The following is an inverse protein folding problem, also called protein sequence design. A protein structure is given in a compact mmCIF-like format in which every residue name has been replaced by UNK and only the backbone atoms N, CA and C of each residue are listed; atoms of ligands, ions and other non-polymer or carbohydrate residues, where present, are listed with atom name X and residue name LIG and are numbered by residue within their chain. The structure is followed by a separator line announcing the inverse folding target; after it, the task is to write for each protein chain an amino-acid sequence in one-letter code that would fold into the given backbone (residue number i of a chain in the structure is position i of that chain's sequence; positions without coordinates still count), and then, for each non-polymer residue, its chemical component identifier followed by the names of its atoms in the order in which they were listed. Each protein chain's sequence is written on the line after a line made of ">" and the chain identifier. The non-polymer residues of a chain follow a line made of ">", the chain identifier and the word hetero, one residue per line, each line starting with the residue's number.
data_IF_023296920495
#
_entry.id   IF_023296920495
#
_cell.length_a   1.000
_cell.length_b   1.000
_cell.length_c   1.000
_cell.angle_alpha   90.00
_cell.angle_beta   90.00
_cell.angle_gamma   90.00
#
_symmetry.space_group_name_H-M   'P 1'
#
loop_
_entity.id
_entity.type
_entity.pdbx_description
1 polymer ?
#
# COMPACT_ATOMS: atom_id res chain seq x y z
N UNK A 1 -1.58 13.63 -25.56
CA UNK A 1 -1.30 12.69 -24.54
C UNK A 1 0.61 12.61 -24.12
N UNK A 2 1.09 12.79 -23.06
CA UNK A 2 2.50 13.10 -22.75
C UNK A 2 3.20 12.03 -22.00
N UNK A 3 4.34 11.58 -22.64
CA UNK A 3 5.13 10.78 -21.63
C UNK A 3 5.23 11.07 -20.29
N UNK A 4 4.92 10.76 -19.01
CA UNK A 4 5.65 11.13 -17.74
C UNK A 4 6.11 10.19 -17.16
N UNK A 5 7.35 10.74 -16.94
CA UNK A 5 8.15 10.32 -15.76
C UNK A 5 7.65 10.22 -14.19
N UNK A 6 8.20 9.33 -13.30
CA UNK A 6 7.40 9.86 -11.73
C UNK A 6 8.73 9.37 -10.78
N UNK A 7 9.38 10.33 -9.85
CA UNK A 7 10.13 9.81 -8.59
C UNK A 7 9.47 9.56 -7.25
N UNK A 8 8.85 7.97 -6.86
CA UNK A 8 7.72 7.89 -6.23
C UNK A 8 8.85 6.15 -5.11
N UNK A 9 8.02 6.45 -3.89
CA UNK A 9 8.39 5.44 -3.51
C UNK A 9 6.90 4.86 -3.12
N UNK A 10 6.12 4.95 -3.89
CA UNK A 10 4.22 4.58 -4.13
C UNK A 10 4.01 4.35 -5.35
N UNK A 11 4.98 3.58 -5.95
CA UNK A 11 4.39 3.72 -7.67
C UNK A 11 2.81 2.48 -7.77
N UNK A 12 1.94 3.14 -8.84
CA UNK A 12 0.99 3.06 -8.64
C UNK A 12 0.56 1.51 -8.66
N UNK A 13 1.51 0.36 -9.01
CA UNK A 13 1.25 -0.82 -9.57
C UNK A 13 1.53 -1.58 -8.07
N UNK A 14 2.49 -0.88 -7.19
CA UNK A 14 2.93 -1.63 -6.48
C UNK A 14 2.23 -2.34 -4.84
N UNK A 15 0.87 -1.79 -5.09
CA UNK A 15 -0.05 -2.64 -3.98
C UNK A 15 0.12 -2.36 -3.03
N UNK A 16 1.57 -1.73 -2.34
CA UNK A 16 1.91 -1.41 -0.60
C UNK A 16 2.11 0.07 -0.90
N UNK A 17 1.01 1.08 -0.10
CA UNK A 17 1.60 2.39 -0.67
C UNK A 17 2.86 2.37 0.49
N UNK A 18 4.41 2.94 -0.57
CA UNK A 18 5.60 3.33 0.43
C UNK A 18 5.04 4.56 0.96
N UNK A 19 5.47 4.82 2.31
CA UNK A 19 5.36 6.15 2.70
C UNK A 19 5.69 7.24 1.25
N UNK A 20 4.84 8.25 1.36
CA UNK A 20 4.71 9.34 0.20
C UNK A 20 6.25 10.39 0.27
N UNK A 21 6.61 11.03 -0.74
CA UNK A 21 7.65 11.56 -0.40
C UNK A 21 6.83 12.68 0.07
N UNK A 22 7.90 13.38 1.49
CA UNK A 22 7.34 15.24 1.80
C UNK A 22 7.52 15.97 1.12
N UNK A 23 7.58 17.09 1.10
CA UNK A 23 7.78 18.43 0.70
C UNK A 23 9.17 18.91 1.35
N UNK A 24 9.36 19.00 2.50
CA UNK A 24 10.56 19.28 3.53
C UNK A 24 11.88 17.90 2.81
N UNK A 25 11.15 17.17 2.29
CA UNK A 25 12.45 16.17 1.77
C UNK A 25 12.74 16.72 0.37
N UNK A 26 12.08 17.09 -0.44
CA UNK A 26 11.83 17.35 -1.57
C UNK A 26 12.87 18.83 -1.56
N UNK A 27 12.66 20.02 -0.66
CA UNK A 27 13.30 20.93 -0.70
C UNK A 27 14.66 20.97 0.06
N UNK A 28 15.08 19.67 0.79
CA UNK A 28 16.36 18.91 1.17
C UNK A 28 17.00 19.00 -0.11
N UNK A 29 16.36 18.34 -1.30
CA UNK A 29 17.26 17.59 -2.16
C UNK A 29 17.76 19.18 -3.11
N UNK A 30 16.67 19.92 -3.21
CA UNK A 30 16.28 21.58 -4.57
C UNK A 30 18.08 22.00 -3.22
N UNK A 31 17.31 22.11 -2.28
CA UNK A 31 18.83 22.87 -1.23
C UNK A 31 20.16 22.60 -1.56
N UNK A 32 20.21 21.24 -1.62
CA UNK A 32 21.48 20.60 -1.66
C UNK A 32 22.33 20.26 -2.71
N UNK A 33 21.27 19.88 -3.91
CA UNK A 33 21.86 20.06 -5.12
C UNK A 33 22.73 21.27 -6.06
N UNK A 34 23.35 21.75 -6.01
CA UNK A 34 24.00 23.14 -6.85
C UNK A 34 23.62 22.88 -8.33
N UNK A 35 23.09 22.21 -8.93
CA UNK A 35 22.56 21.84 -10.15
C UNK A 35 21.04 22.53 -10.31
N UNK A 36 20.02 22.06 -8.95
CA UNK A 36 18.53 22.04 -8.64
C UNK A 36 18.21 23.74 -8.53
N UNK A 37 17.29 24.66 -8.63
CA UNK A 37 16.52 25.52 -8.40
C UNK A 37 15.32 25.14 -7.88
N UNK A 38 14.28 26.27 -7.50
CA UNK A 38 13.26 26.54 -7.08
C UNK A 38 12.50 27.18 -8.77
N UNK A 39 11.65 26.47 -9.28
CA UNK A 39 11.39 27.35 -10.56
C UNK A 39 10.48 28.09 -9.91
N UNK A 40 11.14 29.56 -10.81
CA UNK A 40 9.87 30.88 -10.43
C UNK A 40 8.51 30.87 -10.99
N UNK A 41 7.35 30.49 -10.29
CA UNK A 41 6.14 30.68 -10.86
C UNK A 41 5.54 32.03 -11.90
N UNK A 42 5.22 31.70 -12.80
CA UNK A 42 4.96 32.92 -13.79
C UNK A 42 3.66 33.90 -12.83
N UNK A 43 3.28 33.20 -11.61
CA UNK A 43 2.42 34.14 -10.60
C UNK A 43 3.02 33.98 -9.27
N UNK A 44 4.00 34.53 -8.77
CA UNK A 44 4.38 33.78 -7.27
C UNK A 44 4.12 34.01 -6.57
N UNK A 45 2.75 35.53 -6.53
CA UNK A 45 1.97 36.13 -5.53
C UNK A 45 0.81 35.09 -5.19
N UNK A 46 0.65 34.33 -5.97
CA UNK A 46 -0.53 32.98 -6.00
C UNK A 46 -0.05 31.80 -5.41
N UNK A 47 1.25 31.03 -5.74
CA UNK A 47 1.97 29.80 -5.52
C UNK A 47 3.00 30.22 -4.46
N UNK A 48 3.91 29.44 -3.74
CA UNK A 48 5.22 29.06 -3.62
C UNK A 48 5.59 28.01 -4.42
N UNK A 49 6.03 28.24 -5.39
CA UNK A 49 6.62 26.84 -5.85
C UNK A 49 6.99 25.77 -5.34
N UNK A 50 6.60 24.63 -5.48
CA UNK A 50 7.19 23.25 -4.99
C UNK A 50 8.08 22.68 -6.22
N UNK A 51 8.06 23.42 -7.20
CA UNK A 51 9.01 22.57 -8.76
C UNK A 51 10.52 23.12 -8.86
N UNK A 52 11.10 22.33 -9.42
CA UNK A 52 12.38 22.59 -9.37
C UNK A 52 13.13 22.73 -11.30
N UNK A 53 13.95 23.50 -11.56
CA UNK A 53 14.84 23.35 -12.88
C UNK A 53 15.69 22.73 -12.70
N UNK A 54 16.44 22.48 -13.54
CA UNK A 54 17.64 22.04 -13.93
C UNK A 54 19.11 22.27 -14.18
N UNK A 55 19.57 23.04 -13.87
CA UNK A 55 20.45 24.65 -14.36
C UNK A 55 21.80 23.89 -15.01
N UNK A 56 22.23 22.89 -15.31
CA UNK A 56 23.38 21.95 -15.83
C UNK A 56 22.96 21.07 -16.65
N UNK A 57 22.07 21.09 -17.66
CA UNK A 57 21.66 20.52 -18.64
C UNK A 57 23.05 20.44 -19.76
N UNK A 58 23.21 18.82 -20.26
CA UNK A 58 24.57 18.44 -20.71
C UNK A 58 24.31 19.32 -22.04
N UNK A 59 22.66 19.33 -23.01
CA UNK A 59 22.70 19.80 -24.32
C UNK A 59 22.29 20.94 -23.88
N UNK A 60 22.78 22.20 -24.42
CA UNK A 60 22.85 23.80 -24.21
C UNK A 60 22.02 24.10 -24.57
N UNK A 61 21.35 23.78 -25.64
CA UNK A 61 20.01 24.53 -26.21
C UNK A 61 18.77 23.98 -25.28
N UNK A 62 19.08 23.08 -24.41
CA UNK A 62 17.98 23.07 -23.47
C UNK A 62 18.14 24.44 -22.40
N UNK A 63 16.81 25.11 -22.32
CA UNK A 63 17.02 26.24 -21.09
C UNK A 63 16.23 25.58 -19.90
N UNK A 64 16.40 25.84 -18.96
CA UNK A 64 15.89 25.63 -17.36
C UNK A 64 14.27 25.68 -16.94
N UNK A 65 13.59 26.10 -18.22
CA UNK A 65 12.22 26.18 -18.35
C UNK A 65 11.73 24.82 -19.00
N UNK A 66 12.25 24.05 -19.73
CA UNK A 66 12.40 23.40 -20.93
C UNK A 66 12.86 21.62 -19.41
N UNK A 67 13.31 22.22 -18.98
CA UNK A 67 14.03 20.73 -17.79
C UNK A 67 13.57 21.10 -16.67
N UNK A 68 11.81 21.12 -16.11
CA UNK A 68 11.18 21.49 -14.98
C UNK A 68 10.82 19.98 -14.39
N UNK A 69 11.40 19.67 -13.09
CA UNK A 69 10.69 18.93 -11.75
C UNK A 69 9.65 19.29 -11.51
N UNK A 70 8.25 18.92 -11.30
CA UNK A 70 7.10 19.51 -10.92
C UNK A 70 6.83 18.22 -9.46
N UNK A 71 6.55 19.17 -8.41
CA UNK A 71 5.73 18.64 -7.41
C UNK A 71 4.48 17.78 -7.64
N UNK A 72 4.20 16.80 -7.40
CA UNK A 72 2.54 16.10 -7.61
C UNK A 72 1.78 16.31 -5.88
N UNK A 73 2.64 16.36 -4.61
CA UNK A 73 2.12 16.40 -3.38
C UNK A 73 2.75 15.24 -2.77
N UNK A 74 3.00 14.14 -3.79
CA UNK A 74 3.60 12.82 -2.97
C UNK A 74 4.93 12.17 -3.48
N UNK A 75 4.87 12.43 -4.48
CA UNK A 75 6.40 12.67 -5.95
C UNK A 75 6.68 13.36 -6.89
N UNK A 76 7.43 13.44 -7.35
CA UNK A 76 8.29 14.28 -8.39
C UNK A 76 8.27 13.94 -9.76
N UNK A 77 7.24 14.57 -10.85
CA UNK A 77 7.20 14.56 -11.96
C UNK A 77 7.94 14.68 -13.17
N UNK A 78 8.01 14.14 -14.31
CA UNK A 78 8.80 15.20 -15.45
C UNK A 78 8.33 14.66 -16.48
N UNK A 79 7.49 15.62 -17.59
CA UNK A 79 7.23 15.12 -18.83
C UNK A 79 7.71 15.51 -19.88
N UNK A 80 7.96 14.37 -21.00
CA UNK A 80 8.90 14.38 -22.15
C UNK A 80 10.34 14.31 -21.63
N UNK A 81 10.98 13.63 -20.96
CA UNK A 81 12.45 13.76 -20.53
C UNK A 81 13.34 13.22 -21.16
N UNK A 82 14.36 13.73 -21.67
CA UNK A 82 15.52 13.41 -22.51
C UNK A 82 15.89 12.17 -21.84
N UNK A 83 17.26 11.49 -22.16
CA UNK A 83 17.94 10.61 -21.30
C UNK A 83 18.65 11.08 -20.60
N UNK A 84 19.33 12.58 -20.64
CA UNK A 84 19.96 12.90 -19.42
C UNK A 84 19.09 13.55 -18.20
N UNK A 85 18.05 13.80 -18.67
CA UNK A 85 16.93 14.42 -17.12
C UNK A 85 16.34 12.73 -16.87
N UNK A 86 16.32 12.01 -17.48
CA UNK A 86 16.03 10.77 -16.69
C UNK A 86 17.09 10.24 -15.94
N UNK A 87 18.29 10.30 -16.59
CA UNK A 87 19.47 10.17 -15.39
C UNK A 87 19.95 11.31 -14.03
N UNK A 88 19.49 12.27 -14.36
CA UNK A 88 19.12 13.12 -13.53
C UNK A 88 17.99 12.64 -12.42
N UNK A 89 17.24 12.31 -12.69
CA UNK A 89 16.09 11.90 -11.77
C UNK A 89 16.53 10.66 -11.48
N UNK A 90 16.59 9.55 -11.86
CA UNK A 90 17.35 8.77 -11.04
C UNK A 90 18.89 8.97 -9.85
N UNK A 91 19.22 10.01 -10.31
CA UNK A 91 20.47 10.04 -9.04
C UNK A 91 19.89 10.89 -7.50
N UNK A 92 18.63 11.94 -8.20
CA UNK A 92 17.79 12.53 -7.69
C UNK A 92 16.78 11.58 -6.51
N UNK A 93 16.53 10.33 -7.11
CA UNK A 93 15.78 9.01 -6.75
C UNK A 93 16.98 8.29 -5.47
N UNK A 94 17.76 8.19 -5.82
CA UNK A 94 19.10 7.32 -4.89
C UNK A 94 19.10 8.41 -3.59
N UNK A 95 18.70 10.06 -3.79
CA UNK A 95 18.85 10.64 -2.54
C UNK A 95 17.83 10.12 -1.29
N UNK A 96 16.37 10.11 -2.51
CA UNK A 96 15.50 10.30 -1.37
C UNK A 96 14.92 8.47 -1.25
N UNK A 97 15.62 7.76 -1.78
CA UNK A 97 15.56 6.37 -1.76
C UNK A 97 14.17 5.86 -2.42
N UNK A 98 13.72 5.98 -3.13
CA UNK A 98 13.27 6.12 -4.29
C UNK A 98 12.82 5.30 -5.51
N UNK A 99 12.43 5.19 -6.47
CA UNK A 99 13.05 4.94 -7.73
C UNK A 99 12.24 5.71 -8.93
N UNK A 100 12.42 5.53 -9.68
CA UNK A 100 12.03 6.20 -11.33
C UNK A 100 11.05 5.51 -11.90
N UNK A 101 9.94 5.67 -12.67
CA UNK A 101 8.87 4.89 -12.62
C UNK A 101 8.33 5.80 -14.20
N UNK A 102 7.73 4.90 -15.27
CA UNK A 102 7.35 5.53 -16.26
C UNK A 102 5.69 4.96 -16.19
N UNK A 103 5.09 6.17 -17.25
CA UNK A 103 3.50 5.59 -17.46
C UNK A 103 2.87 4.04 -17.72
N UNK A 104 4.23 3.31 -18.07
CA UNK A 104 3.88 2.05 -18.41
C UNK A 104 4.13 0.79 -17.27
N UNK A 105 5.09 1.73 -16.43
CA UNK A 105 5.32 0.77 -14.82
C UNK A 105 6.91 0.16 -15.38
N UNK A 106 7.31 0.90 -16.37
CA UNK A 106 8.60 0.75 -16.44
C UNK A 106 9.56 1.10 -15.74
N UNK A 107 10.63 0.12 -15.14
CA UNK A 107 12.06 1.19 -14.51
C UNK A 107 12.85 1.62 -14.68
N UNK A 108 13.33 2.78 -14.55
CA UNK A 108 14.61 3.54 -14.78
C UNK A 108 15.49 3.13 -13.98
N UNK A 109 16.94 2.93 -14.12
CA UNK A 109 18.30 2.98 -13.44
C UNK A 109 19.35 3.48 -13.99
N UNK A 110 20.36 3.67 -13.56
CA UNK A 110 21.85 3.92 -14.09
C UNK A 110 22.69 2.38 -13.74
N UNK A 111 23.21 2.39 -15.33
CA UNK A 111 24.35 1.31 -15.50
C UNK A 111 25.54 1.70 -14.48
N UNK A 112 26.65 0.34 -14.48
CA UNK A 112 27.69 0.93 -13.75
C UNK A 112 28.91 2.26 -14.59
N UNK A 113 28.25 2.80 -15.91
CA UNK A 113 29.36 3.85 -16.28
C UNK A 113 27.86 4.60 -16.63
N UNK A 114 27.01 4.97 -16.12
CA UNK A 114 26.08 6.46 -15.65
C UNK A 114 24.79 6.08 -16.89
N UNK A 115 25.06 5.52 -17.68
CA UNK A 115 24.16 5.20 -18.98
C UNK A 115 22.60 4.82 -18.08
N UNK A 116 21.50 5.27 -18.93
CA UNK A 116 20.07 5.05 -18.43
C UNK A 116 20.20 3.33 -19.03
N UNK A 117 19.07 2.81 -18.42
CA UNK A 117 18.32 1.31 -18.91
C UNK A 117 17.25 1.29 -17.94
N UNK A 118 16.32 0.57 -18.88
CA UNK A 118 15.19 0.24 -18.49
C UNK A 118 15.28 -1.41 -18.02
N UNK A 119 14.82 -1.38 -16.79
CA UNK A 119 14.71 -2.59 -16.68
C UNK A 119 12.72 -3.12 -16.57
N UNK A 120 12.65 -3.63 -17.81
CA UNK A 120 11.09 -3.99 -18.19
C UNK A 120 11.03 -5.56 -17.06
N UNK A 121 12.24 -6.52 -16.37
CA UNK A 121 12.12 -6.99 -15.48
C UNK A 121 10.60 -6.59 -14.42
N UNK A 122 9.59 -7.40 -15.09
CA UNK A 122 8.15 -7.42 -14.35
C UNK A 122 8.38 -7.49 -12.67
N UNK A 123 7.91 -6.45 -11.80
CA UNK A 123 7.57 -6.05 -10.84
C UNK A 123 8.02 -7.43 -10.18
N UNK A 124 8.63 -7.81 -9.03
CA UNK A 124 8.40 -9.16 -8.43
C UNK A 124 7.42 -9.60 -8.34
N UNK A 125 6.35 -10.58 -8.47
CA UNK A 125 5.76 -11.09 -7.96
C UNK A 125 4.80 -10.83 -7.24
N UNK A 126 4.04 -9.85 -6.93
CA UNK A 126 3.44 -9.60 -5.89
C UNK A 126 2.96 -10.44 -4.62
N UNK A 127 3.19 -11.04 -3.76
CA UNK A 127 2.78 -12.03 -3.31
C UNK A 127 1.81 -11.74 -3.05
N UNK A 128 0.45 -12.18 -3.17
CA UNK A 128 -1.19 -12.01 -3.58
C UNK A 128 -1.34 -11.48 -2.10
N UNK A 129 -2.67 -10.32 -3.03
CA UNK A 129 -3.06 -9.22 -2.13
C UNK A 129 -2.97 -9.49 -0.33
N UNK A 130 -1.80 -8.58 -0.20
CA UNK A 130 -1.69 -9.03 1.95
C UNK A 130 -2.87 -8.88 2.27
N UNK A 131 -4.17 -9.44 2.94
CA UNK A 131 -5.08 -9.17 3.08
C UNK A 131 -4.88 -9.05 4.70
N UNK A 132 -4.64 -8.11 5.35
CA UNK A 132 -4.38 -7.12 6.65
C UNK A 132 -6.25 -7.88 7.13
N UNK A 133 -6.37 -8.35 8.27
CA UNK A 133 -7.81 -8.73 9.07
C UNK A 133 -7.98 -10.23 9.69
N UNK A 134 -7.84 -9.94 11.10
CA UNK A 134 -8.14 -11.16 12.00
C UNK A 134 -8.23 -12.65 11.12
N UNK A 135 -9.71 -12.39 10.46
CA UNK A 135 -9.93 -13.90 9.96
C UNK A 135 -8.94 -14.10 8.28
N UNK A 136 -7.73 -13.18 8.14
CA UNK A 136 -7.18 -13.78 7.16
C UNK A 136 -5.57 -14.27 8.06
N UNK A 137 -5.95 -13.86 8.98
CA UNK A 137 -4.55 -14.56 10.27
C UNK A 137 -4.42 -16.35 10.06
N UNK A 138 -3.08 -17.26 10.06
CA UNK A 138 -3.58 -18.43 10.66
C UNK A 138 -3.78 -18.49 11.89
N UNK A 139 -4.18 -19.55 12.09
CA UNK A 139 -4.50 -20.56 13.29
C UNK A 139 -3.65 -20.26 14.73
N UNK A 140 -2.34 -20.80 13.90
CA UNK A 140 -1.19 -20.53 14.83
C UNK A 140 -1.06 -19.09 15.42
N UNK A 141 -1.59 -18.04 14.60
CA UNK A 141 -1.22 -16.62 15.28
C UNK A 141 -2.53 -16.56 16.04
N UNK A 142 -3.57 -17.01 15.72
CA UNK A 142 -4.41 -16.78 16.85
C UNK A 142 -4.17 -17.33 17.86
N UNK A 143 -3.78 -19.00 17.73
CA UNK A 143 -3.91 -19.53 18.95
C UNK A 143 -2.43 -18.74 20.32
N UNK A 144 -1.62 -18.63 19.20
CA UNK A 144 -0.76 -17.78 20.29
C UNK A 144 -0.79 -16.64 21.04
N UNK A 145 -1.86 -15.78 20.40
CA UNK A 145 -2.61 -14.27 20.31
C UNK A 145 -3.39 -14.79 21.74
N UNK A 146 -4.37 -16.08 21.77
CA UNK A 146 -5.41 -16.31 22.89
C UNK A 146 -4.84 -16.56 24.05
N UNK A 147 -3.07 -17.24 23.98
CA UNK A 147 -2.87 -18.19 25.45
C UNK A 147 -2.02 -16.59 25.84
N UNK A 148 -1.88 -15.61 25.51
CA UNK A 148 -1.46 -14.00 26.02
C UNK A 148 -2.85 -13.44 26.85
N UNK A 149 -3.37 -13.57 27.70
CA UNK A 149 -4.19 -13.18 28.68
C UNK A 149 -3.85 -12.21 29.14
N UNK A 150 -3.21 -11.55 28.72
CA UNK A 150 -2.72 -10.08 29.29
C UNK A 150 -3.07 -8.92 27.69
N UNK A 151 -3.50 -9.69 26.86
CA UNK A 151 -3.88 -8.47 25.70
C UNK A 151 -5.46 -8.37 25.34
N UNK A 152 -5.88 -7.30 25.28
CA UNK A 152 -7.31 -7.32 24.83
C UNK A 152 -7.31 -7.75 23.22
N UNK A 153 -6.56 -8.17 22.80
CA UNK A 153 -6.78 -8.88 21.12
C UNK A 153 -7.07 -9.98 21.18
N UNK A 154 -7.54 -11.02 22.09
CA UNK A 154 -7.99 -12.15 22.13
C UNK A 154 -9.52 -11.66 21.80
N UNK A 155 -10.21 -10.94 22.18
CA UNK A 155 -11.57 -9.58 22.05
C UNK A 155 -11.79 -9.40 20.43
N UNK A 156 -10.47 -9.06 19.86
CA UNK A 156 -10.19 -8.45 18.32
C UNK A 156 -11.12 -9.77 17.41
N UNK A 157 -10.40 -11.35 17.63
CA UNK A 157 -10.70 -12.21 16.88
C UNK A 157 -12.53 -12.64 17.17
N UNK A 158 -12.57 -12.64 18.12
CA UNK A 158 -14.47 -12.67 18.20
C UNK A 158 -15.26 -11.53 17.68
N UNK A 159 -15.08 -10.63 17.93
CA UNK A 159 -15.38 -9.38 17.37
C UNK A 159 -15.57 -9.45 16.28
N UNK A 160 -14.27 -9.87 15.30
CA UNK A 160 -14.51 -10.22 13.89
C UNK A 160 -15.26 -11.43 13.53
N UNK A 161 -15.30 -12.64 14.22
CA UNK A 161 -16.31 -13.24 13.81
C UNK A 161 -18.09 -12.45 13.34
N UNK A 162 -18.03 -12.03 14.74
CA UNK A 162 -19.88 -11.24 15.08
C UNK A 162 -19.62 -10.09 13.45
N UNK A 163 -18.78 -9.78 13.02
CA UNK A 163 -18.94 -8.53 11.97
C UNK A 163 -18.94 -9.34 11.02
N UNK A 164 -18.09 -10.40 10.97
CA UNK A 164 -18.24 -11.74 9.95
C UNK A 164 -19.76 -12.43 9.77
N UNK A 165 -20.89 -12.64 10.61
CA UNK A 165 -21.57 -12.89 10.55
C UNK A 165 -22.95 -12.19 10.29
N UNK A 166 -22.61 -10.29 10.88
CA UNK A 166 -23.23 -9.42 10.41
C UNK A 166 -23.08 -9.06 9.23
N UNK A 167 -22.00 -9.31 8.11
CA UNK A 167 -21.88 -9.46 6.46
C UNK A 167 -22.63 -10.35 6.12
N UNK A 168 -22.74 -11.57 6.57
CA UNK A 168 -23.91 -12.47 6.19
C UNK A 168 -25.03 -12.23 5.90
N UNK A 169 -25.62 -12.02 7.02
CA UNK A 169 -27.08 -11.22 7.09
C UNK A 169 -27.32 -10.28 6.25
N UNK A 170 -26.32 -9.06 6.14
CA UNK A 170 -26.64 -8.32 5.37
C UNK A 170 -26.78 -8.21 4.01
N UNK A 171 -25.87 -9.83 3.50
CA UNK A 171 -25.84 -10.05 2.56
C UNK A 171 -27.81 -11.08 2.04
N UNK A 172 -27.84 -11.87 2.75
CA UNK A 172 -28.94 -12.51 3.16
C UNK A 172 -30.51 -11.30 2.99
N UNK A 173 -30.33 -10.39 3.77
CA UNK A 173 -31.62 -9.75 3.79
C UNK A 173 -31.73 -8.76 2.78
N UNK A 174 -30.81 -8.45 1.81
CA UNK A 174 -30.48 -8.03 0.29
C UNK A 174 -31.23 -8.86 -0.84
N UNK A 175 -30.61 -9.86 -0.50
CA UNK A 175 -31.42 -11.16 -1.39
C UNK A 175 -32.77 -11.40 -0.85
N UNK A 176 -33.64 -11.08 0.07
CA UNK A 176 -34.93 -11.01 0.18
C UNK A 176 -34.81 -12.90 1.41
N UNK A 177 -33.89 -13.05 2.17
CA UNK A 177 -33.54 -14.26 2.54
C UNK A 177 -33.83 -14.49 3.95
N UNK A 178 -34.04 -15.25 4.95
CA UNK A 178 -34.20 -14.83 6.93
C UNK A 178 -32.48 -14.89 7.43
N UNK A 179 -32.47 -13.54 7.80
CA UNK A 179 -31.36 -13.18 8.82
C UNK A 179 -31.18 -14.79 9.64
N UNK A 180 -29.92 -15.05 9.99
CA UNK A 180 -29.47 -15.92 10.72
C UNK A 180 -29.51 -14.97 12.40
N UNK A 181 -30.35 -15.81 13.16
CA UNK A 181 -29.88 -15.37 14.88
C UNK A 181 -29.03 -16.03 15.65
N UNK A 182 -28.16 -15.06 16.08
CA UNK A 182 -27.17 -15.75 16.59
C UNK A 182 -27.59 -15.82 18.62
N UNK A 183 -27.84 -16.58 19.44
CA UNK A 183 -27.72 -16.88 20.86
C UNK A 183 -26.27 -15.94 21.29
N UNK A 184 -26.47 -14.68 22.05
CA UNK A 184 -25.11 -14.01 22.59
C UNK A 184 -25.09 -13.94 24.01
N UNK A 185 -25.82 -15.47 24.90
CA UNK A 185 -25.40 -15.52 26.06
C UNK A 185 -23.87 -15.72 26.30
N UNK A 186 -23.50 -14.61 27.36
CA UNK A 186 -22.23 -15.96 27.98
C UNK A 186 -21.94 -16.88 27.68
N UNK A 187 -22.62 -17.76 27.86
CA UNK A 187 -22.33 -19.51 28.09
C UNK A 187 -21.84 -19.72 26.41
N UNK A 188 -23.03 -19.26 25.77
CA UNK A 188 -22.97 -19.40 23.68
C UNK A 188 -21.46 -18.82 23.24
N UNK A 189 -20.97 -17.48 23.72
CA UNK A 189 -20.12 -16.88 23.60
C UNK A 189 -18.87 -17.72 24.14
N UNK A 190 -18.88 -18.33 25.46
CA UNK A 190 -17.51 -19.52 25.78
C UNK A 190 -17.31 -20.37 25.07
N UNK A 191 -18.74 -20.93 24.97
CA UNK A 191 -18.76 -21.99 24.28
C UNK A 191 -18.04 -22.21 22.39
N UNK A 192 -18.49 -20.46 21.90
CA UNK A 192 -17.84 -20.23 20.43
C UNK A 192 -16.23 -20.62 20.48
N UNK A 193 -15.57 -19.59 21.59
CA UNK A 193 -14.26 -19.21 22.16
C UNK A 193 -13.29 -20.21 22.38
N UNK A 194 -14.24 -21.60 22.85
CA UNK A 194 -13.32 -22.65 23.05
C UNK A 194 -13.17 -23.85 22.13
N UNK A 195 -14.55 -23.32 21.32
CA UNK A 195 -14.77 -23.91 19.96
C UNK A 195 -13.52 -23.81 18.64
N UNK A 196 -13.44 -21.93 18.80
CA UNK A 196 -12.87 -21.66 18.04
C UNK A 196 -10.87 -21.61 18.39
N UNK A 197 -10.63 -21.69 19.90
CA UNK A 197 -8.91 -21.74 19.94
C UNK A 197 -9.37 -23.99 19.66
N UNK A 198 -9.78 -24.35 20.05
CA UNK A 198 -9.69 -25.83 19.60
C UNK A 198 -9.38 -25.93 18.52
N UNK A 199 -10.35 -25.59 17.43
CA UNK A 199 -10.16 -25.84 15.85
C UNK A 199 -8.81 -25.09 15.53
N UNK A 200 -8.26 -24.08 15.87
CA UNK A 200 -6.99 -23.21 15.70
C UNK A 200 -6.05 -24.20 15.97
N UNK A 201 -6.25 -25.03 17.00
CA UNK A 201 -5.11 -25.41 17.84
C UNK A 201 -4.98 -26.88 16.97
N UNK A 202 -5.86 -27.13 16.30
CA UNK A 202 -5.96 -28.41 15.59
C UNK A 202 -5.37 -28.13 13.99
N UNK A 203 -5.28 -26.98 13.57
CA UNK A 203 -5.43 -26.82 12.58
C UNK A 203 -4.70 -25.56 11.99
N UNK A 204 -2.98 -25.70 12.50
CA UNK A 204 -2.27 -24.00 12.62
C UNK A 204 -1.87 -23.25 11.55
N UNK A 205 -2.27 -24.08 10.38
CA UNK A 205 -2.09 -24.08 8.71
C UNK A 205 -3.55 -23.24 8.53
N UNK A 206 -4.57 -23.87 9.10
CA UNK A 206 -5.70 -22.99 8.17
C UNK A 206 -5.57 -21.11 8.57
N UNK A 207 -6.95 -20.60 8.22
CA UNK A 207 -6.89 -18.98 8.42
C UNK A 207 -7.81 -19.10 9.63
N UNK A 208 -8.19 -18.46 10.32
CA UNK A 208 -8.97 -17.37 10.75
C UNK A 208 -10.46 -17.76 10.83
N UNK A 209 -10.64 -17.11 8.93
CA UNK A 209 -11.93 -17.01 8.45
C UNK A 209 -12.39 -18.85 8.57
N UNK A 210 -11.67 -19.60 8.20
CA UNK A 210 -11.94 -20.99 7.62
C UNK A 210 -12.56 -21.74 9.61
N UNK A 211 -11.88 -21.15 10.48
CA UNK A 211 -12.55 -21.60 11.67
C UNK A 211 -14.12 -20.88 12.00
N UNK A 212 -13.73 -19.87 11.47
CA UNK A 212 -15.09 -18.71 11.65
C UNK A 212 -16.49 -19.93 11.08
N UNK A 213 -16.09 -20.11 9.70
CA UNK A 213 -16.93 -20.41 8.97
C UNK A 213 -17.94 -22.12 9.35
N UNK A 214 -16.68 -22.79 10.15
CA UNK A 214 -17.06 -23.84 10.25
C UNK A 214 -17.89 -23.54 11.74
N UNK A 215 -17.26 -22.56 12.39
CA UNK A 215 -18.37 -22.54 14.00
C UNK A 215 -20.01 -21.91 13.31
N UNK A 216 -19.91 -21.08 12.57
CA UNK A 216 -21.31 -20.85 11.84
C UNK A 216 -22.05 -21.87 11.46
N UNK A 217 -21.37 -22.66 10.69
CA UNK A 217 -21.66 -23.93 9.71
C UNK A 217 -22.40 -25.49 11.27
N UNK A 218 -21.29 -24.87 12.51
CA UNK A 218 -22.15 -25.79 13.24
C UNK A 218 -23.37 -25.49 14.36
N UNK A 219 -23.32 -24.23 14.48
CA UNK A 219 -24.36 -23.09 14.76
C UNK A 219 -25.67 -23.40 14.08
N UNK A 220 -25.56 -22.87 12.55
CA UNK A 220 -26.58 -23.68 11.76
C UNK A 220 -27.19 -25.08 11.76
N UNK A 221 -26.43 -25.84 12.11
CA UNK A 221 -27.21 -27.27 11.74
C UNK A 221 -27.67 -27.55 13.47
N UNK A 222 -27.48 -26.67 14.52
CA UNK A 222 -28.11 -26.99 15.89
C UNK A 222 -29.44 -26.07 16.20
N UNK A 223 -29.77 -25.35 15.22
CA UNK A 223 -30.95 -24.82 15.10
C UNK A 223 -31.65 -25.14 14.27
N UNK A 224 -33.19 -25.80 14.29
CA UNK A 224 -33.62 -26.16 13.50
C UNK A 224 -34.57 -25.09 13.01
N UNK A 225 -34.95 -24.80 11.48
CA UNK A 225 -35.98 -23.96 10.99
C UNK A 225 -36.59 -23.69 11.52
#
# INVERSE_FOLDING_TARGET
>A
MGYDLEITRNPLWSGRPGKPLSLEEWFDVIQKDDELQFAVSSQPEKYPTCDAEWLNHPDLSKKPEDTLFCWTGDAISCKYPDEQQIAKMVRISRRLKAVVVGDSGERYDLDPNGKVVVNDEAAPELPLPLIYGAGARSCADFTQTATDTASPVSVIFYNWYLGFVTAINAARHQDGKSVMTLNLTPEVVREDQAFLIQYCREHPECSFHQAALTLLQMRLARCPP
#
